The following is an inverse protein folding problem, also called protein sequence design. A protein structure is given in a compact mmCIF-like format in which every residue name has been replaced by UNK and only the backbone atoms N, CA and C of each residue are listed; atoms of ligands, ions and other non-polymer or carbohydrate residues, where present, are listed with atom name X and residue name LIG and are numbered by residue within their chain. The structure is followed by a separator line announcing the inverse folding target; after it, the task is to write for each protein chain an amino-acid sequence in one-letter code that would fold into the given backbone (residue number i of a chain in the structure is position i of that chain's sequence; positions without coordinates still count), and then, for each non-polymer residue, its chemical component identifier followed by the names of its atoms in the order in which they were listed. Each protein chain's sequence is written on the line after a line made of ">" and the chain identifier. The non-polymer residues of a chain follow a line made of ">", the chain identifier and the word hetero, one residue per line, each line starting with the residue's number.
data_IF_042489048844
#
_entry.id   IF_042489048844
#
_cell.length_a   1.000
_cell.length_b   1.000
_cell.length_c   1.000
_cell.angle_alpha   90.00
_cell.angle_beta   90.00
_cell.angle_gamma   90.00
#
_symmetry.space_group_name_H-M   'P 1'
#
loop_
_entity.id
_entity.type
_entity.pdbx_description
1 polymer ?
#
# COMPACT_ATOMS: atom_id res chain seq x y z
N UNK A 1 -5.59 -20.63 31.22
CA UNK A 1 -5.08 -18.90 30.90
C UNK A 1 -4.09 -19.04 30.23
N UNK A 2 -3.74 -18.25 28.87
CA UNK A 2 -2.54 -18.21 27.94
C UNK A 2 -1.61 -17.30 28.38
N UNK A 3 -0.65 -17.34 28.70
CA UNK A 3 0.19 -15.96 29.11
C UNK A 3 0.43 -15.27 27.99
N UNK A 4 0.54 -14.27 27.39
CA UNK A 4 1.12 -13.28 26.61
C UNK A 4 2.42 -13.76 26.15
N UNK A 5 2.63 -13.81 24.80
CA UNK A 5 3.75 -14.06 24.19
C UNK A 5 4.31 -12.43 23.57
N UNK A 6 5.33 -12.11 24.03
CA UNK A 6 6.57 -11.11 23.28
C UNK A 6 7.30 -11.32 22.59
N UNK A 7 7.55 -10.37 21.36
CA UNK A 7 8.51 -10.87 20.68
C UNK A 7 9.65 -9.81 21.00
N UNK A 8 10.69 -10.12 20.93
CA UNK A 8 12.06 -9.26 20.86
C UNK A 8 12.76 -8.97 19.42
N UNK A 9 11.95 -7.93 19.47
CA UNK A 9 12.54 -7.06 17.78
C UNK A 9 13.94 -6.90 17.45
N UNK A 10 15.00 -7.15 18.50
CA UNK A 10 16.33 -6.91 18.29
C UNK A 10 16.88 -8.74 17.58
N UNK A 11 15.83 -9.28 17.97
CA UNK A 11 16.48 -10.78 18.01
C UNK A 11 15.11 -11.56 16.77
N UNK A 12 14.66 -10.96 16.27
CA UNK A 12 13.19 -11.04 15.49
C UNK A 12 13.65 -10.54 14.00
N UNK A 13 13.76 -12.13 13.10
CA UNK A 13 14.56 -12.08 11.81
C UNK A 13 13.12 -12.02 11.12
N UNK A 14 11.81 -11.85 11.40
CA UNK A 14 11.28 -11.84 10.29
C UNK A 14 10.34 -12.94 9.58
N UNK A 15 10.61 -14.20 10.05
CA UNK A 15 10.26 -15.75 9.53
C UNK A 15 8.90 -15.96 9.48
N UNK A 16 7.96 -15.42 10.64
CA UNK A 16 6.17 -15.36 10.47
C UNK A 16 5.70 -16.94 11.42
N UNK A 17 6.95 -17.64 12.10
CA UNK A 17 6.17 -18.82 12.51
C UNK A 17 5.80 -18.39 13.87
N UNK A 18 5.71 -17.20 14.77
CA UNK A 18 4.88 -16.74 15.81
C UNK A 18 3.99 -15.98 15.27
N UNK A 19 3.26 -15.41 14.06
CA UNK A 19 1.72 -15.24 13.52
C UNK A 19 0.86 -16.39 13.28
N UNK A 20 2.10 -17.64 12.80
CA UNK A 20 1.01 -18.69 12.26
C UNK A 20 0.57 -19.74 13.23
N UNK A 21 1.43 -19.55 14.37
CA UNK A 21 1.31 -20.26 15.65
C UNK A 21 0.28 -19.96 16.48
N UNK A 22 -0.09 -18.73 16.61
CA UNK A 22 -0.66 -17.87 16.89
C UNK A 22 -2.30 -18.04 17.14
N UNK A 23 -3.09 -19.05 17.77
CA UNK A 23 -4.24 -19.63 17.54
C UNK A 23 -5.54 -18.47 17.37
N UNK A 24 -4.63 -17.37 18.16
CA UNK A 24 -6.04 -15.98 18.26
C UNK A 24 -5.76 -15.03 17.48
N UNK A 25 -4.69 -15.54 16.48
CA UNK A 25 -4.24 -14.27 15.99
C UNK A 25 -3.39 -12.65 16.78
N UNK A 26 -2.81 -12.98 17.24
CA UNK A 26 -2.72 -11.54 18.11
C UNK A 26 -1.60 -11.31 17.59
N UNK A 27 -0.74 -11.51 16.22
CA UNK A 27 0.69 -10.80 16.38
C UNK A 27 0.51 -11.03 14.53
N UNK A 28 0.91 -10.20 13.91
CA UNK A 28 1.14 -10.10 12.81
C UNK A 28 2.07 -9.38 12.13
N UNK A 29 2.74 -9.93 10.53
CA UNK A 29 4.08 -9.63 10.17
C UNK A 29 3.67 -8.56 8.95
N UNK A 30 4.49 -7.12 9.03
CA UNK A 30 4.51 -6.33 8.32
C UNK A 30 5.85 -6.06 7.62
N UNK A 31 6.15 -5.55 6.54
CA UNK A 31 6.91 -5.58 5.53
C UNK A 31 7.52 -4.27 6.64
N UNK A 32 8.97 -4.37 6.97
CA UNK A 32 9.99 -3.23 7.26
C UNK A 32 9.81 -2.30 5.93
N UNK A 33 9.77 -2.01 5.01
CA UNK A 33 9.41 -0.96 3.62
C UNK A 33 8.09 -0.83 3.80
N UNK A 34 7.20 -0.30 4.83
CA UNK A 34 5.74 0.47 4.66
C UNK A 34 6.02 1.13 3.75
N UNK A 35 6.13 1.30 2.63
CA UNK A 35 5.51 2.70 1.96
C UNK A 35 4.17 2.73 1.59
N UNK A 36 3.15 1.84 2.77
CA UNK A 36 1.91 1.61 3.24
C UNK A 36 1.73 2.29 4.55
N UNK A 37 2.43 2.57 5.40
CA UNK A 37 1.68 3.56 6.56
C UNK A 37 0.64 4.31 6.10
N UNK A 38 0.36 4.63 5.00
CA UNK A 38 -0.52 5.44 4.63
C UNK A 38 -1.98 5.02 4.59
N UNK A 39 -2.63 4.48 5.31
CA UNK A 39 -4.43 5.13 5.46
C UNK A 39 -4.51 5.87 5.16
N UNK A 40 -4.92 5.99 3.77
CA UNK A 40 -4.91 7.35 3.09
C UNK A 40 -5.52 7.38 1.71
N UNK A 41 -6.80 8.07 1.87
CA UNK A 41 -7.49 8.78 0.69
C UNK A 41 -7.18 9.17 -0.28
N UNK A 42 -5.59 9.26 -0.29
CA UNK A 42 -4.75 10.11 -1.53
C UNK A 42 -5.26 9.75 -2.89
N UNK A 43 -5.92 8.45 -3.24
CA UNK A 43 -5.61 7.83 -4.37
C UNK A 43 -7.05 8.30 -4.85
N UNK A 44 -7.92 8.53 -4.47
CA UNK A 44 -9.11 9.09 -5.23
C UNK A 44 -8.74 11.10 -5.43
N UNK A 45 -7.94 11.56 -5.06
CA UNK A 45 -7.50 12.69 -5.27
C UNK A 45 -6.77 12.83 -6.36
N UNK A 46 -5.73 11.63 -6.32
CA UNK A 46 -4.99 11.85 -7.23
C UNK A 46 -5.77 11.32 -8.73
N UNK A 47 -6.61 10.21 -8.78
CA UNK A 47 -7.60 9.74 -9.68
C UNK A 47 -8.12 10.90 -10.86
N UNK A 48 -8.72 12.12 -9.38
CA UNK A 48 -9.46 13.46 -10.21
C UNK A 48 -8.68 14.15 -10.79
N UNK A 49 -7.19 14.11 -10.58
CA UNK A 49 -6.16 15.27 -11.27
C UNK A 49 -5.58 14.39 -11.97
N UNK A 50 -5.58 13.18 -12.30
CA UNK A 50 -5.31 12.40 -13.67
C UNK A 50 -6.07 12.15 -14.75
N UNK A 51 -7.56 11.87 -14.18
CA UNK A 51 -8.30 12.98 -15.07
C UNK A 51 -8.52 13.86 -15.95
N UNK A 52 -8.05 15.38 -15.40
CA UNK A 52 -7.41 16.30 -15.83
C UNK A 52 -6.15 16.36 -16.80
N UNK A 53 -6.02 15.74 -16.58
CA UNK A 53 -4.24 15.50 -17.26
C UNK A 53 -4.67 14.93 -19.06
N UNK A 54 -5.53 13.67 -18.39
CA UNK A 54 -5.86 12.66 -19.88
C UNK A 54 -6.75 13.27 -20.62
N UNK A 55 -7.60 14.42 -20.26
CA UNK A 55 -8.54 14.96 -21.10
C UNK A 55 -7.45 16.33 -21.53
N UNK A 56 -6.91 17.22 -21.32
CA UNK A 56 -5.79 17.86 -22.31
C UNK A 56 -4.88 16.93 -22.79
N UNK A 57 -4.61 15.81 -22.45
CA UNK A 57 -3.73 14.85 -23.45
C UNK A 57 -4.78 14.39 -24.36
N UNK A 58 -6.10 14.09 -24.31
CA UNK A 58 -6.84 13.63 -25.57
C UNK A 58 -7.08 14.82 -26.18
N UNK A 59 -7.55 16.19 -25.93
CA UNK A 59 -7.12 17.03 -26.73
C UNK A 59 -5.87 17.70 -27.61
N UNK A 60 -5.61 17.56 -26.96
CA UNK A 60 -3.89 17.69 -27.60
C UNK A 60 -3.67 16.52 -28.65
N UNK A 61 -3.77 15.77 -28.40
CA UNK A 61 -3.99 14.27 -29.70
C UNK A 61 -5.11 14.62 -31.08
N UNK A 62 -6.29 15.52 -30.74
CA UNK A 62 -7.25 15.82 -31.79
C UNK A 62 -6.46 16.85 -32.68
N UNK A 63 -5.65 17.52 -32.03
CA UNK A 63 -4.83 18.61 -33.10
C UNK A 63 -3.68 17.48 -33.36
N UNK A 64 -2.97 16.94 -33.08
CA UNK A 64 -2.07 16.53 -33.81
C UNK A 64 -2.58 15.17 -34.77
N UNK A 65 -3.77 14.97 -34.66
CA UNK A 65 -5.13 14.23 -35.67
C UNK A 65 -5.01 14.73 -36.96
N UNK A 66 -5.37 16.09 -36.42
CA UNK A 66 -5.78 17.24 -37.93
C UNK A 66 -4.38 18.01 -38.42
N UNK A 67 -3.25 17.22 -38.24
CA UNK A 67 -2.13 17.68 -38.92
C UNK A 67 -1.68 16.39 -40.04
N UNK A 68 -2.53 15.24 -39.58
CA UNK A 68 -2.16 14.43 -40.80
C UNK A 68 -3.68 14.56 -41.75
#
# INVERSE_FOLDING_TARGET
>A
MLSKARVDESKCIGCGLCAKACPRGAIRLVPLISNESANGNRLKMLEAKVSMVEAKLNEAKKDIECIK
#
